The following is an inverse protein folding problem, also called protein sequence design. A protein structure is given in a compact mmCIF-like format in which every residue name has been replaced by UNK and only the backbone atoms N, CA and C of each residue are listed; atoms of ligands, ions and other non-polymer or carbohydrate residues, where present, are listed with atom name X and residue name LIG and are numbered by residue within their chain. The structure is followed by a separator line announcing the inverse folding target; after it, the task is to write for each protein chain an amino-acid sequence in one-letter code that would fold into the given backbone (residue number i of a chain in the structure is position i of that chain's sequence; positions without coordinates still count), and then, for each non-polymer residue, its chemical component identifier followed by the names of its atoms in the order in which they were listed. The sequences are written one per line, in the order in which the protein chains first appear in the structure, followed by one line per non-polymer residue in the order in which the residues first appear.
data_IF_101922234276
#
_entry.id   IF_101922234276
#
_cell.length_a   1.000
_cell.length_b   1.000
_cell.length_c   1.000
_cell.angle_alpha   90.00
_cell.angle_beta   90.00
_cell.angle_gamma   90.00
#
_symmetry.space_group_name_H-M   'P 1'
#
loop_
_entity.id
_entity.type
_entity.pdbx_description
1 polymer ?
#
# COMPACT_ATOMS: atom_id res chain seq x y z
N UNK A 1 18.80 -43.37 41.05
CA UNK A 1 17.58 -44.73 41.59
C UNK A 1 17.49 -45.37 39.98
N UNK A 2 18.44 -45.99 39.60
CA UNK A 2 17.87 -47.07 37.97
C UNK A 2 16.16 -46.86 37.82
N UNK A 3 16.12 -46.19 36.61
CA UNK A 3 14.47 -46.23 36.38
C UNK A 3 14.04 -47.73 36.09
N UNK A 4 12.70 -48.02 36.58
CA UNK A 4 11.87 -49.37 36.82
C UNK A 4 11.87 -50.03 35.54
N UNK A 5 12.20 -51.28 35.49
CA UNK A 5 12.96 -52.55 34.23
C UNK A 5 11.40 -52.13 34.17
N UNK A 6 10.59 -52.01 33.04
CA UNK A 6 9.00 -52.49 32.24
C UNK A 6 9.27 -53.85 32.22
N UNK A 7 8.84 -54.83 32.54
CA UNK A 7 8.56 -56.34 31.84
C UNK A 7 7.99 -55.98 30.76
N UNK A 8 8.80 -56.11 29.93
CA UNK A 8 8.19 -56.25 28.36
C UNK A 8 7.13 -57.53 28.05
N UNK A 9 6.14 -57.17 27.64
CA UNK A 9 5.26 -58.32 27.15
C UNK A 9 5.66 -58.55 25.54
N UNK A 10 5.62 -60.19 25.46
CA UNK A 10 6.04 -60.72 24.91
C UNK A 10 6.66 -60.21 23.27
N UNK A 11 5.97 -59.58 22.46
CA UNK A 11 5.75 -58.56 21.26
C UNK A 11 7.44 -57.83 21.40
N UNK A 12 6.99 -57.29 22.22
CA UNK A 12 7.89 -55.78 23.27
C UNK A 12 9.61 -56.31 22.99
N UNK A 13 9.65 -57.60 23.84
CA UNK A 13 11.02 -58.22 24.17
C UNK A 13 11.53 -58.89 23.00
N UNK A 14 10.42 -58.89 22.52
CA UNK A 14 11.12 -60.03 20.49
C UNK A 14 11.73 -58.92 19.29
N UNK A 15 11.16 -57.37 19.57
CA UNK A 15 11.37 -56.38 18.57
C UNK A 15 12.56 -55.74 19.66
N UNK A 16 12.51 -55.99 20.94
CA UNK A 16 13.87 -55.20 21.24
C UNK A 16 15.39 -56.45 21.04
N UNK A 17 14.84 -57.97 21.03
CA UNK A 17 16.04 -58.58 20.98
C UNK A 17 15.93 -59.74 20.32
N UNK A 18 15.33 -59.73 19.09
CA UNK A 18 15.51 -60.53 17.92
C UNK A 18 16.57 -60.96 17.22
N UNK A 19 17.24 -61.14 16.96
CA UNK A 19 18.51 -61.98 15.99
C UNK A 19 18.27 -62.32 14.62
N UNK A 20 19.44 -61.72 13.82
CA UNK A 20 19.47 -62.76 12.97
C UNK A 20 19.28 -63.79 12.82
N UNK A 21 18.48 -64.63 11.72
CA UNK A 21 18.92 -66.25 11.43
C UNK A 21 18.84 -66.32 9.99
N UNK A 22 19.24 -67.38 9.89
CA UNK A 22 19.49 -68.12 8.22
C UNK A 22 18.58 -67.70 7.27
N UNK A 23 17.07 -67.69 7.76
CA UNK A 23 15.88 -66.90 6.86
C UNK A 23 15.53 -66.28 7.78
N UNK A 24 14.78 -65.49 7.35
CA UNK A 24 13.55 -64.48 7.08
C UNK A 24 12.78 -64.86 8.23
N UNK A 25 12.55 -64.19 9.64
CA UNK A 25 11.45 -64.67 10.61
C UNK A 25 10.84 -63.37 10.59
N UNK A 26 9.36 -64.25 10.36
CA UNK A 26 8.16 -63.15 10.93
C UNK A 26 7.94 -63.66 12.61
N UNK A 27 7.42 -62.33 12.98
CA UNK A 27 7.03 -62.27 14.34
C UNK A 27 5.83 -61.36 14.76
N UNK A 28 4.45 -62.16 14.68
CA UNK A 28 3.32 -61.93 15.02
C UNK A 28 3.27 -60.70 16.23
N UNK A 29 2.71 -59.88 16.26
CA UNK A 29 2.02 -58.99 17.06
C UNK A 29 0.73 -59.65 17.91
N UNK A 30 0.35 -60.43 18.88
CA UNK A 30 -0.24 -60.93 19.51
C UNK A 30 -1.92 -59.85 19.71
N UNK A 31 -1.27 -58.72 19.90
CA UNK A 31 -2.27 -57.85 20.59
C UNK A 31 -2.73 -56.88 19.14
N UNK A 32 -2.37 -57.22 18.18
CA UNK A 32 -2.95 -56.10 16.57
C UNK A 32 -2.41 -57.28 15.75
N UNK A 33 -4.14 -57.67 15.03
CA UNK A 33 -4.07 -58.43 14.30
C UNK A 33 -3.40 -58.36 13.36
N UNK A 34 -2.24 -58.90 12.14
CA UNK A 34 -2.18 -58.47 11.32
C UNK A 34 -0.84 -57.92 10.92
N UNK A 35 -0.50 -57.18 12.28
CA UNK A 35 0.82 -56.41 12.62
C UNK A 35 2.23 -57.62 12.84
N UNK A 36 3.47 -57.75 12.12
CA UNK A 36 4.47 -58.56 12.16
C UNK A 36 5.67 -57.94 12.56
N UNK A 37 6.86 -58.55 13.08
CA UNK A 37 8.19 -57.48 13.36
C UNK A 37 8.51 -58.63 11.75
N UNK A 38 9.17 -57.90 11.06
CA UNK A 38 10.27 -59.06 10.07
C UNK A 38 11.69 -58.94 10.43
N UNK A 39 12.59 -59.28 10.90
CA UNK A 39 13.98 -59.89 10.50
C UNK A 39 14.39 -60.28 9.56
N UNK A 40 15.39 -59.84 8.76
CA UNK A 40 16.06 -59.98 7.45
C UNK A 40 17.31 -60.87 8.27
N UNK A 41 17.67 -61.97 7.11
CA UNK A 41 19.44 -62.51 7.78
C UNK A 41 20.16 -61.67 7.62
N UNK A 42 20.21 -60.37 7.10
CA UNK A 42 21.17 -59.43 7.26
C UNK A 42 20.83 -58.83 8.50
N UNK A 43 20.18 -59.17 9.33
CA UNK A 43 19.87 -58.11 10.46
C UNK A 43 18.74 -57.07 10.63
N UNK A 44 18.27 -56.75 9.61
CA UNK A 44 17.61 -55.42 9.28
C UNK A 44 16.14 -55.72 9.69
N UNK A 45 15.37 -55.05 10.73
CA UNK A 45 14.50 -55.29 11.18
C UNK A 45 13.36 -54.14 10.47
N UNK A 46 12.24 -54.45 10.38
CA UNK A 46 10.78 -53.89 9.78
C UNK A 46 9.74 -54.24 10.57
N UNK A 47 8.98 -53.30 10.80
CA UNK A 47 7.08 -53.68 11.35
C UNK A 47 6.54 -53.56 9.49
N UNK A 48 5.60 -54.68 9.83
CA UNK A 48 4.70 -54.74 8.55
C UNK A 48 3.13 -54.97 8.68
N UNK A 49 2.30 -55.08 7.82
CA UNK A 49 1.15 -55.64 8.24
C UNK A 49 0.41 -56.56 6.81
N UNK A 50 0.24 -57.47 7.50
CA UNK A 50 -0.50 -58.55 6.52
C UNK A 50 -1.88 -58.79 6.84
N UNK A 51 -3.18 -58.63 5.83
CA UNK A 51 -4.54 -58.62 5.40
C UNK A 51 -4.72 -59.41 4.19
N UNK A 52 -5.60 -60.07 3.86
CA UNK A 52 -6.24 -59.85 2.87
C UNK A 52 -7.37 -59.14 1.93
N UNK A 53 -6.64 -58.53 0.65
CA UNK A 53 -7.23 -57.68 0.28
C UNK A 53 -8.85 -58.53 0.10
N UNK A 54 -9.84 -58.12 0.06
CA UNK A 54 -10.96 -58.56 -0.53
C UNK A 54 -11.85 -58.61 -1.60
N UNK A 55 -11.10 -57.06 -2.45
CA UNK A 55 -10.88 -57.36 -3.89
C UNK A 55 -9.89 -58.05 -5.06
N UNK A 56 -8.81 -58.22 -4.29
CA UNK A 56 -7.98 -58.78 -5.16
C UNK A 56 -7.81 -60.47 -4.70
N UNK A 57 -8.35 -60.49 -3.45
CA UNK A 57 -8.44 -61.85 -2.86
C UNK A 57 -7.41 -62.89 -2.37
N UNK A 58 -5.99 -61.74 -2.48
CA UNK A 58 -5.35 -62.21 -2.13
C UNK A 58 -4.20 -61.62 -0.86
N UNK A 59 -3.59 -61.96 -0.30
CA UNK A 59 -2.63 -61.73 0.93
C UNK A 59 -1.77 -60.39 0.82
N UNK A 60 -2.08 -59.14 1.52
CA UNK A 60 -0.99 -58.27 1.09
C UNK A 60 -0.52 -58.29 2.02
N UNK A 61 1.13 -57.82 1.90
CA UNK A 61 2.20 -57.27 2.70
C UNK A 61 2.85 -55.83 2.25
N UNK A 62 3.02 -55.45 3.56
CA UNK A 62 2.87 -54.26 3.13
C UNK A 62 3.59 -53.54 4.84
N UNK A 63 5.70 -52.85 4.61
CA UNK A 63 6.24 -52.53 5.78
C UNK A 63 5.21 -50.96 5.94
N UNK A 64 5.31 -50.67 7.31
CA UNK A 64 5.08 -49.56 7.69
C UNK A 64 5.88 -48.83 8.40
N UNK A 65 7.09 -49.31 8.63
CA UNK A 65 8.14 -48.98 9.79
C UNK A 65 9.16 -49.37 10.22
N UNK A 66 10.17 -49.02 10.81
CA UNK A 66 11.38 -49.80 11.25
C UNK A 66 11.23 -49.41 12.82
N UNK A 67 11.85 -50.41 13.63
CA UNK A 67 11.80 -50.67 15.12
C UNK A 67 12.76 -49.18 15.52
N UNK A 68 13.84 -49.09 14.49
CA UNK A 68 14.90 -47.86 14.99
C UNK A 68 14.17 -46.13 14.71
N UNK A 69 12.65 -46.03 14.01
CA UNK A 69 11.87 -45.32 13.72
C UNK A 69 10.70 -44.86 14.45
N UNK A 70 10.29 -45.82 14.59
CA UNK A 70 8.46 -45.87 15.41
C UNK A 70 8.71 -46.77 17.03
N UNK A 71 7.84 -46.41 17.72
CA UNK A 71 7.69 -47.66 19.19
C UNK A 71 6.93 -48.10 18.40
N UNK A 72 6.50 -49.66 19.09
CA UNK A 72 5.64 -50.63 19.08
C UNK A 72 4.55 -50.33 19.38
N UNK A 73 4.30 -49.27 20.19
CA UNK A 73 2.89 -48.62 20.56
C UNK A 73 2.03 -47.73 19.08
N UNK A 74 3.14 -46.96 18.34
CA UNK A 74 2.79 -46.43 17.12
C UNK A 74 2.74 -47.40 16.11
N UNK A 75 3.73 -48.34 15.81
CA UNK A 75 3.15 -49.72 14.86
C UNK A 75 1.77 -50.16 15.10
N UNK A 76 1.33 -50.38 16.17
CA UNK A 76 0.13 -51.22 17.06
C UNK A 76 -0.88 -50.01 16.28
N UNK A 77 -0.82 -48.64 16.22
CA UNK A 77 -1.59 -48.32 15.50
C UNK A 77 -2.07 -47.99 14.37
N UNK A 78 -0.62 -47.67 13.92
CA UNK A 78 -0.74 -47.49 12.34
C UNK A 78 -0.45 -49.08 11.89
N UNK A 79 -0.69 -50.11 12.58
CA UNK A 79 -0.73 -51.54 11.94
C UNK A 79 -2.08 -51.94 12.07
N UNK A 80 -2.74 -51.19 12.98
CA UNK A 80 -4.75 -51.27 13.03
C UNK A 80 -5.05 -50.97 12.18
N UNK A 81 -4.56 -49.50 11.92
CA UNK A 81 -5.45 -48.37 10.52
C UNK A 81 -4.84 -49.13 9.50
N UNK A 82 -3.83 -49.61 8.67
CA UNK A 82 -3.39 -50.19 8.06
C UNK A 82 -4.28 -51.70 7.80
N UNK A 83 -4.31 -52.35 8.43
CA UNK A 83 -5.59 -53.51 8.42
C UNK A 83 -6.89 -53.40 7.82
N UNK A 84 -7.12 -52.16 8.69
CA UNK A 84 -8.55 -51.73 8.34
C UNK A 84 -8.98 -51.24 6.84
N UNK A 85 -7.85 -50.35 6.39
CA UNK A 85 -7.95 -49.88 4.93
C UNK A 85 -7.40 -51.11 3.84
N UNK A 86 -7.09 -51.93 4.20
CA UNK A 86 -6.85 -53.62 3.25
C UNK A 86 -8.21 -54.26 3.36
N UNK A 87 -8.98 -53.97 4.65
CA UNK A 87 -10.37 -55.24 4.78
C UNK A 87 -11.55 -54.49 4.20
N UNK A 88 -11.18 -52.88 3.86
CA UNK A 88 -12.34 -51.67 3.08
C UNK A 88 -12.05 -51.54 1.56
N UNK A 89 -11.00 -52.49 1.09
CA UNK A 89 -10.19 -52.27 -0.19
C UNK A 89 -9.44 -51.07 -0.51
N UNK A 90 -9.01 -50.20 -0.23
CA UNK A 90 -8.45 -49.09 0.04
C UNK A 90 -6.65 -49.93 0.25
N UNK A 91 -6.11 -48.57 -0.39
CA UNK A 91 -4.20 -48.88 -0.39
C UNK A 91 -4.07 -49.00 2.08
N UNK A 92 -3.05 -49.90 1.72
CA UNK A 92 -3.04 -49.89 3.32
C UNK A 92 -2.01 -48.69 3.74
N UNK A 93 -1.15 -48.27 3.02
CA UNK A 93 -0.70 -46.52 3.62
C UNK A 93 -1.36 -45.27 2.98
N UNK A 94 -1.66 -44.93 3.55
CA UNK A 94 -2.40 -43.04 3.52
C UNK A 94 -1.37 -42.85 2.52
N UNK A 95 -1.72 -41.74 1.46
CA UNK A 95 -1.21 -41.45 0.48
C UNK A 95 -0.43 -40.56 1.40
N UNK A 96 1.46 -40.33 0.93
CA UNK A 96 2.16 -39.66 2.04
C UNK A 96 1.14 -38.36 1.78
N UNK A 97 1.15 -37.46 2.51
CA UNK A 97 0.73 -36.29 2.86
C UNK A 97 1.58 -35.39 1.52
N UNK A 98 0.75 -34.93 0.94
CA UNK A 98 1.28 -34.05 -0.72
C UNK A 98 2.65 -33.26 0.44
N UNK A 99 3.71 -33.39 -0.68
CA UNK A 99 5.04 -32.96 0.58
C UNK A 99 4.74 -31.44 0.59
N UNK A 100 5.22 -31.02 1.75
CA UNK A 100 4.87 -29.61 1.68
C UNK A 100 4.57 -28.42 0.51
N UNK A 101 4.05 -27.93 0.39
CA UNK A 101 3.98 -27.15 -1.03
C UNK A 101 5.26 -26.06 -0.60
N UNK A 102 6.43 -25.86 -1.59
CA UNK A 102 7.12 -25.15 -1.05
C UNK A 102 6.75 -23.73 -0.29
N UNK A 103 7.28 -23.15 0.39
CA UNK A 103 7.19 -21.93 1.08
C UNK A 103 6.54 -20.77 -0.11
N UNK A 104 5.60 -20.24 0.32
CA UNK A 104 5.14 -19.11 -1.08
C UNK A 104 6.64 -18.23 -0.99
N UNK A 105 7.22 -17.97 -2.02
CA UNK A 105 8.68 -17.03 -2.02
C UNK A 105 7.69 -14.92 -1.54
N UNK A 106 8.17 -13.93 -1.24
CA UNK A 106 7.96 -12.89 -0.82
C UNK A 106 7.08 -12.25 -2.15
N UNK A 107 8.22 -12.87 -3.30
CA UNK A 107 7.67 -12.34 -4.90
C UNK A 107 6.25 -12.48 -4.53
N UNK A 108 6.13 -14.31 -5.13
CA UNK A 108 4.94 -14.45 -5.21
C UNK A 108 3.47 -14.15 -4.22
N UNK A 109 3.69 -14.46 -3.08
CA UNK A 109 2.53 -13.25 -2.32
C UNK A 109 2.41 -11.71 -2.88
N UNK A 110 3.31 -11.12 -2.67
CA UNK A 110 3.70 -10.15 -3.41
C UNK A 110 2.51 -9.61 -4.73
N UNK A 111 2.73 -10.51 -5.46
CA UNK A 111 2.05 -10.55 -6.58
C UNK A 111 0.82 -10.79 -6.42
N UNK A 112 0.64 -11.88 -6.14
CA UNK A 112 -0.90 -12.29 -5.56
C UNK A 112 -1.40 -10.93 -4.86
N UNK A 113 -0.66 -10.62 -3.75
CA UNK A 113 -1.69 -9.41 -3.42
C UNK A 113 -2.10 -7.88 -4.04
N UNK A 114 -0.92 -7.71 -5.33
CA UNK A 114 -1.18 -6.66 -6.22
C UNK A 114 -2.42 -7.29 -6.94
N UNK A 115 -2.28 -8.29 -7.68
CA UNK A 115 -3.47 -8.81 -8.11
C UNK A 115 -4.82 -8.88 -7.11
N UNK A 116 -5.13 -9.55 -6.21
CA UNK A 116 -6.01 -9.70 -5.65
C UNK A 116 -6.40 -8.43 -4.30
N UNK A 117 -5.64 -7.70 -4.57
CA UNK A 117 -5.99 -6.81 -3.54
C UNK A 117 -6.10 -4.86 -3.94
N UNK A 118 -4.54 -4.70 -4.75
CA UNK A 118 -4.65 -3.06 -5.24
C UNK A 118 -5.29 -3.34 -6.35
N UNK A 119 -5.24 -4.18 -6.97
CA UNK A 119 -5.97 -4.09 -8.49
C UNK A 119 -8.01 -4.13 -8.66
N UNK A 120 -7.71 -4.88 -7.81
CA UNK A 120 -9.38 -4.55 -7.39
C UNK A 120 -10.31 -3.67 -6.34
N UNK A 121 -8.87 -2.86 -5.74
CA UNK A 121 -9.51 -1.75 -5.24
C UNK A 121 -9.55 -1.72 -3.99
N UNK A 122 -8.71 -2.71 -3.34
CA UNK A 122 -8.22 -2.64 -1.87
C UNK A 122 -9.55 -3.11 -1.08
N UNK A 123 -10.03 -2.22 -0.03
CA UNK A 123 -11.20 -2.50 1.20
C UNK A 123 -12.69 -3.06 -0.01
N UNK A 124 -12.73 -1.74 -0.64
CA UNK A 124 -13.83 -1.51 -1.72
C UNK A 124 -13.96 -2.70 -2.61
N UNK A 125 -13.07 -3.46 -2.67
CA UNK A 125 -13.43 -4.56 -3.94
C UNK A 125 -14.09 -4.63 -4.88
N UNK A 126 -14.33 -3.26 -5.83
CA UNK A 126 -14.74 -2.49 -6.72
C UNK A 126 -14.47 -2.78 -8.43
N UNK A 127 -13.49 -3.30 -8.20
CA UNK A 127 -12.72 -3.84 -9.50
C UNK A 127 -11.91 -2.80 -10.38
N UNK A 128 -12.32 -1.65 -9.27
CA UNK A 128 -11.18 -0.85 -10.26
C UNK A 128 -9.57 -0.49 -9.14
N UNK A 129 -8.28 -0.55 -9.90
CA UNK A 129 -7.37 -0.11 -9.20
C UNK A 129 -6.99 0.60 -8.73
N UNK A 130 -6.45 0.48 -7.35
CA UNK A 130 -5.75 1.72 -6.29
C UNK A 130 -4.99 2.94 -6.96
N UNK A 131 -5.17 4.11 -6.28
CA UNK A 131 -4.83 5.34 -7.37
C UNK A 131 -2.82 5.30 -7.13
N UNK A 132 -3.08 4.68 -5.63
CA UNK A 132 -1.56 4.31 -5.50
C UNK A 132 -0.73 3.31 -6.08
N UNK A 133 -1.44 2.39 -6.93
CA UNK A 133 -1.01 0.82 -7.85
C UNK A 133 0.55 1.15 -8.02
N UNK A 134 1.01 2.46 -9.03
CA UNK A 134 2.05 2.34 -9.45
C UNK A 134 3.18 2.86 -8.65
N UNK A 135 2.93 3.85 -7.42
CA UNK A 135 3.73 3.84 -6.40
C UNK A 135 3.92 2.53 -5.51
N UNK A 136 2.60 1.65 -5.08
CA UNK A 136 3.11 0.18 -4.58
C UNK A 136 4.42 -0.41 -5.52
N UNK A 137 3.59 -0.73 -7.15
CA UNK A 137 4.63 -1.41 -7.97
C UNK A 137 6.00 -1.28 -7.82
N UNK A 138 6.12 0.11 -7.89
CA UNK A 138 7.15 0.99 -7.73
C UNK A 138 8.52 0.99 -6.36
N UNK A 139 7.88 0.79 -5.36
CA UNK A 139 7.73 0.05 -4.17
C UNK A 139 8.63 -0.98 -3.88
N UNK A 140 7.74 -1.68 -4.61
CA UNK A 140 8.26 -3.34 -5.06
C UNK A 140 9.44 -3.69 -5.35
N UNK A 141 9.25 -3.04 -6.80
CA UNK A 141 10.23 -2.82 -7.65
C UNK A 141 11.91 -2.34 -7.23
N UNK A 142 12.32 -1.18 -6.24
CA UNK A 142 12.92 -0.40 -5.96
C UNK A 142 13.81 -0.97 -4.52
N UNK A 143 12.67 -1.27 -4.00
CA UNK A 143 12.89 -1.30 -2.16
C UNK A 143 13.25 -2.69 -1.96
N UNK A 144 12.02 -3.56 -2.34
CA UNK A 144 11.29 -5.10 -1.83
C UNK A 144 12.02 -6.69 -2.53
N UNK A 145 12.12 -6.30 -3.77
CA UNK A 145 12.51 -7.15 -4.61
C UNK A 145 13.46 -7.34 -5.00
N UNK A 146 14.84 -6.46 -4.79
CA UNK A 146 16.19 -6.59 -5.03
C UNK A 146 16.88 -7.32 -3.58
N UNK A 147 16.25 -7.46 -2.36
CA UNK A 147 16.27 -7.90 -1.09
C UNK A 147 15.46 -9.04 -0.77
N UNK A 148 14.23 -9.50 -0.96
CA UNK A 148 13.49 -10.16 -0.64
C UNK A 148 12.63 -10.92 -1.79
N UNK A 149 13.06 -10.90 -2.98
CA UNK A 149 12.32 -11.67 -4.10
C UNK A 149 11.91 -13.11 -3.98
N UNK A 150 12.94 -13.87 -3.47
CA UNK A 150 13.28 -15.36 -3.17
C UNK A 150 13.47 -15.89 -2.16
N UNK A 151 13.41 -14.72 -0.87
CA UNK A 151 12.67 -15.34 0.56
C UNK A 151 11.88 -15.98 0.26
N UNK A 152 11.71 -17.11 1.25
CA UNK A 152 10.78 -17.63 1.73
C UNK A 152 9.45 -16.38 2.66
N UNK A 153 8.66 -16.25 2.27
CA UNK A 153 7.91 -15.34 2.55
C UNK A 153 7.35 -15.37 4.45
N UNK A 154 7.49 -16.93 5.16
CA UNK A 154 7.63 -16.94 6.74
C UNK A 154 8.59 -16.37 7.55
N UNK A 155 9.78 -16.22 6.59
CA UNK A 155 11.29 -16.34 6.62
C UNK A 155 11.40 -14.35 7.02
N UNK A 156 10.51 -13.24 6.76
CA UNK A 156 10.31 -12.11 6.61
C UNK A 156 9.50 -11.97 8.06
N UNK A 157 10.43 -12.03 9.18
CA UNK A 157 10.31 -11.51 10.80
C UNK A 157 10.46 -10.19 10.61
N UNK A 158 10.51 -9.72 12.29
CA UNK A 158 10.37 -8.56 12.49
C UNK A 158 11.85 -7.62 12.52
N UNK A 159 12.52 -8.49 12.92
CA UNK A 159 14.60 -8.08 12.69
C UNK A 159 14.57 -7.87 11.33
N UNK A 160 13.84 -8.93 10.43
CA UNK A 160 14.56 -8.63 8.55
C UNK A 160 13.69 -6.80 8.19
N UNK A 161 12.40 -7.29 8.46
CA UNK A 161 11.76 -5.74 8.16
C UNK A 161 12.71 -4.30 8.85
N UNK A 162 12.84 -4.06 10.22
CA UNK A 162 13.58 -3.46 11.07
C UNK A 162 14.93 -3.25 10.40
N UNK A 163 15.88 -3.70 9.48
CA UNK A 163 17.00 -3.86 9.20
C UNK A 163 16.84 -3.05 7.39
N UNK A 164 15.65 -3.54 6.66
CA UNK A 164 15.45 -2.99 6.00
C UNK A 164 14.50 -1.44 6.35
N UNK A 165 14.29 -0.83 7.30
CA UNK A 165 14.04 0.47 7.65
C UNK A 165 15.09 1.43 7.90
N UNK A 166 15.79 0.94 8.76
CA UNK A 166 17.01 1.31 8.79
C UNK A 166 17.82 1.54 7.80
N UNK A 167 18.14 0.30 7.02
CA UNK A 167 18.61 0.91 5.49
C UNK A 167 17.75 2.17 4.62
N UNK A 168 16.81 2.46 4.47
CA UNK A 168 16.22 3.13 3.95
C UNK A 168 15.93 4.16 4.48
N UNK A 169 15.99 4.26 5.81
CA UNK A 169 16.23 5.70 6.60
C UNK A 169 17.87 6.62 5.99
N UNK A 170 18.49 5.59 6.20
CA UNK A 170 19.84 6.29 5.73
C UNK A 170 19.85 6.52 4.62
N UNK A 171 19.60 6.10 3.53
CA UNK A 171 19.70 6.28 2.32
C UNK A 171 18.49 7.01 1.17
N UNK A 172 17.09 7.38 1.95
CA UNK A 172 16.36 7.91 1.63
C UNK A 172 15.43 8.43 2.41
N UNK A 173 15.71 8.72 3.57
CA UNK A 173 15.05 9.41 4.45
C UNK A 173 13.50 8.68 4.90
N UNK A 174 13.19 8.73 6.40
CA UNK A 174 12.66 8.23 7.15
C UNK A 174 11.07 8.82 6.42
N UNK A 175 10.91 9.35 6.26
CA UNK A 175 9.31 9.66 4.81
C UNK A 175 9.25 8.51 3.90
N UNK A 176 10.15 7.81 3.45
CA UNK A 176 10.03 6.87 2.17
C UNK A 176 10.29 5.97 3.29
N UNK A 177 10.51 5.69 4.13
CA UNK A 177 10.78 4.19 4.91
C UNK A 177 9.45 3.79 5.38
N UNK A 178 8.83 5.18 5.74
CA UNK A 178 7.29 5.12 6.62
C UNK A 178 6.56 4.53 5.49
N UNK A 179 6.34 5.24 4.26
CA UNK A 179 5.26 4.74 2.71
C UNK A 179 5.85 3.27 2.48
N UNK A 180 6.90 3.08 2.80
CA UNK A 180 7.78 1.46 2.60
C UNK A 180 6.51 0.34 3.37
N UNK A 181 7.07 0.90 4.81
CA UNK A 181 6.32 -0.23 6.18
C UNK A 181 4.84 0.06 5.67
N UNK A 182 4.34 0.99 5.52
CA UNK A 182 2.60 1.04 5.59
C UNK A 182 2.29 0.74 4.30
N UNK A 183 3.16 -0.01 3.08
CA UNK A 183 2.67 -0.57 2.11
C UNK A 183 2.96 -1.99 1.95
N UNK A 184 3.91 -2.69 2.73
CA UNK A 184 4.09 -3.93 3.75
C UNK A 184 3.10 -4.11 4.75
N UNK A 185 3.02 -3.01 5.62
CA UNK A 185 1.84 -3.39 6.68
C UNK A 185 0.48 -3.54 5.88
N UNK A 186 0.06 -3.24 4.56
CA UNK A 186 -1.24 -3.58 3.90
C UNK A 186 -0.98 -5.01 3.72
N UNK A 187 -0.23 -5.11 3.02
CA UNK A 187 0.48 -6.84 2.26
C UNK A 187 0.16 -7.81 3.32
N UNK A 188 0.90 -7.53 4.55
CA UNK A 188 1.01 -8.86 5.66
C UNK A 188 -0.73 -8.63 6.17
N UNK A 189 -1.15 -7.50 6.39
CA UNK A 189 -2.41 -7.63 6.87
C UNK A 189 -3.39 -8.20 6.03
N UNK A 190 -3.16 -8.16 4.71
CA UNK A 190 -3.69 -9.09 3.61
C UNK A 190 -3.93 -10.42 3.81
N UNK A 191 -2.16 -10.59 3.76
CA UNK A 191 -2.08 -12.07 3.73
C UNK A 191 -2.65 -13.03 5.24
N UNK A 192 -2.82 -12.34 6.20
CA UNK A 192 -3.24 -12.91 7.18
C UNK A 192 -5.06 -13.76 7.26
N UNK A 193 -5.37 -13.44 6.35
CA UNK A 193 -6.92 -13.94 5.87
C UNK A 193 -6.72 -14.84 4.95
N UNK A 194 -5.73 -15.38 4.74
CA UNK A 194 -5.18 -16.78 3.64
C UNK A 194 -4.19 -17.67 4.85
N UNK A 195 -3.59 -17.57 6.07
CA UNK A 195 -3.10 -18.03 7.39
C UNK A 195 -3.14 -17.72 8.36
N UNK A 196 -4.43 -18.85 9.46
CA UNK A 196 -4.50 -18.25 10.76
C UNK A 196 -3.72 -17.75 11.29
N UNK A 197 -2.06 -18.83 11.29
CA UNK A 197 -1.32 -18.87 12.56
C UNK A 197 -0.70 -17.69 12.06
N UNK A 198 -0.54 -17.23 11.10
CA UNK A 198 0.13 -15.76 10.61
C UNK A 198 0.31 -14.22 11.26
N UNK A 199 1.34 -14.08 11.85
CA UNK A 199 1.12 -13.03 12.60
C UNK A 199 2.49 -11.76 11.35
N UNK A 200 1.69 -10.87 11.76
CA UNK A 200 2.33 -9.72 10.74
C UNK A 200 3.85 -9.33 11.68
N UNK A 201 4.60 -9.10 11.17
CA UNK A 201 5.96 -8.66 11.75
C UNK A 201 6.64 -7.49 12.28
N UNK A 202 4.96 -6.64 11.70
CA UNK A 202 5.28 -5.00 11.86
C UNK A 202 4.46 -4.78 12.97
N UNK A 203 5.13 -3.96 13.82
CA UNK A 203 4.39 -3.24 14.90
C UNK A 203 4.20 -1.52 15.12
N UNK A 204 3.61 -0.77 15.58
CA UNK A 204 3.56 0.68 15.35
C UNK A 204 5.16 1.26 15.57
N UNK A 205 5.71 1.30 16.54
CA UNK A 205 6.96 1.76 16.71
C UNK A 205 7.80 1.19 16.00
N UNK A 206 7.46 0.52 14.66
CA UNK A 206 8.57 0.60 13.64
C UNK A 206 8.41 2.00 12.82
N UNK A 207 7.62 2.85 12.95
CA UNK A 207 7.75 4.03 12.19
C UNK A 207 8.91 4.61 12.52
N UNK A 208 9.67 5.85 11.54
CA UNK A 208 10.82 6.54 11.57
C UNK A 208 10.71 7.40 11.67
N UNK A 209 9.80 8.08 10.88
CA UNK A 209 9.33 9.83 10.87
C UNK A 209 8.46 9.54 12.01
N UNK A 210 8.78 11.43 12.92
CA UNK A 210 8.05 11.98 13.41
C UNK A 210 6.39 12.27 13.33
N UNK A 211 5.28 12.36 14.01
CA UNK A 211 3.65 13.05 13.71
C UNK A 211 4.07 13.83 12.43
N UNK A 212 3.19 13.74 11.55
CA UNK A 212 2.86 14.20 10.28
C UNK A 212 2.25 15.82 10.45
N UNK A 213 1.46 16.25 11.73
CA UNK A 213 1.50 17.48 12.34
C UNK A 213 2.41 18.46 12.42
N UNK A 214 3.36 17.63 13.34
CA UNK A 214 4.59 18.23 13.65
C UNK A 214 5.58 18.70 12.20
N UNK A 215 5.51 18.06 11.15
CA UNK A 215 6.44 18.20 9.75
C UNK A 215 5.58 18.85 8.70
N UNK A 216 4.44 19.54 9.12
CA UNK A 216 3.21 20.21 8.41
C UNK A 216 3.97 21.49 7.57
N UNK A 217 3.83 21.79 6.69
CA UNK A 217 4.86 22.71 6.17
C UNK A 217 3.41 24.13 5.92
N UNK A 218 4.01 25.15 6.91
CA UNK A 218 2.95 26.35 7.46
C UNK A 218 3.53 27.68 6.48
N UNK A 219 4.26 27.26 5.21
CA UNK A 219 4.71 28.31 4.80
C UNK A 219 3.71 28.86 3.43
N UNK A 220 3.70 30.22 3.83
CA UNK A 220 2.73 31.20 2.61
C UNK A 220 3.50 32.40 2.19
N UNK A 221 3.11 33.13 1.15
CA UNK A 221 4.57 33.86 0.53
C UNK A 221 4.09 35.04 1.13
N UNK A 222 4.84 35.80 1.47
CA UNK A 222 4.57 37.50 1.69
C UNK A 222 3.89 38.20 0.69
N UNK A 223 3.33 39.42 0.88
CA UNK A 223 2.90 40.34 0.03
C UNK A 223 4.47 40.70 -1.40
N UNK A 224 5.59 40.52 -0.50
CA UNK A 224 6.30 41.56 -1.15
C UNK A 224 7.25 39.77 -2.01
N UNK A 225 7.12 39.01 -1.70
CA UNK A 225 7.35 37.37 -2.31
C UNK A 225 6.38 36.89 -3.49
N UNK A 226 4.88 37.89 -3.43
CA UNK A 226 4.10 37.26 -4.20
C UNK A 226 4.54 38.72 -5.53
N UNK A 227 4.83 39.54 -5.27
CA UNK A 227 5.37 40.80 -6.05
C UNK A 227 6.35 39.63 -6.77
N UNK A 228 7.40 39.92 -6.21
CA UNK A 228 8.62 39.04 -6.88
C UNK A 228 7.81 37.82 -7.82
N UNK A 229 7.48 37.16 -7.65
CA UNK A 229 7.05 35.91 -7.82
C UNK A 229 6.24 36.13 -9.12
N UNK A 230 5.23 37.17 -9.06
CA UNK A 230 4.55 37.94 -9.80
C UNK A 230 5.09 38.10 -11.32
N UNK A 231 6.27 38.87 -10.96
CA UNK A 231 7.16 39.78 -11.82
C UNK A 231 8.13 38.67 -12.20
N UNK A 232 8.45 37.86 -11.49
CA UNK A 232 9.58 36.49 -12.25
C UNK A 232 8.86 35.43 -12.91
N UNK A 233 7.21 35.24 -13.36
CA UNK A 233 6.27 34.75 -13.84
C UNK A 233 6.12 34.89 -15.40
N UNK A 234 6.91 36.55 -15.48
CA UNK A 234 6.89 37.47 -16.88
C UNK A 234 7.65 36.72 -17.64
N UNK A 235 7.28 36.46 -18.65
CA UNK A 235 8.39 35.44 -19.38
C UNK A 235 8.84 34.26 -19.56
N UNK A 236 7.85 33.82 -18.33
CA UNK A 236 8.50 32.45 -17.87
C UNK A 236 7.46 31.11 -18.67
N UNK A 237 6.94 31.60 -19.65
CA UNK A 237 6.07 31.37 -20.71
C UNK A 237 5.01 30.32 -19.85
N UNK A 238 4.48 29.25 -20.34
CA UNK A 238 3.33 28.63 -20.14
C UNK A 238 3.85 28.19 -18.67
N UNK A 239 4.90 28.07 -18.17
CA UNK A 239 4.70 28.03 -16.59
C UNK A 239 4.78 28.95 -15.78
N UNK A 240 4.89 30.03 -15.72
CA UNK A 240 4.50 31.08 -15.14
C UNK A 240 2.99 31.78 -15.28
N UNK A 241 2.21 31.37 -16.30
CA UNK A 241 0.73 31.83 -16.81
C UNK A 241 0.39 30.79 -15.65
N UNK A 242 0.64 29.19 -15.63
CA UNK A 242 0.43 28.67 -14.40
C UNK A 242 0.48 28.62 -13.39
N UNK A 243 1.83 29.37 -13.12
CA UNK A 243 1.57 29.65 -11.25
C UNK A 243 0.84 30.97 -11.45
N UNK A 244 1.01 31.40 -12.15
CA UNK A 244 -0.53 32.95 -10.86
C UNK A 244 -1.76 32.68 -11.35
N UNK A 245 -2.10 31.20 -12.40
CA UNK A 245 -3.35 30.92 -11.98
C UNK A 245 -3.10 29.74 -11.03
N UNK A 246 -2.44 29.00 -10.42
CA UNK A 246 -2.35 28.52 -9.40
C UNK A 246 -2.92 29.03 -7.74
N UNK A 247 -2.04 30.67 -8.24
CA UNK A 247 -2.46 31.31 -6.97
C UNK A 247 -3.49 31.74 -6.91
N UNK A 248 -3.97 32.17 -8.08
CA UNK A 248 -5.42 33.37 -8.16
C UNK A 248 -6.50 32.54 -7.79
N UNK A 249 -6.53 30.92 -8.38
CA UNK A 249 -7.45 29.80 -8.05
C UNK A 249 -7.38 29.16 -6.70
N UNK A 250 -6.15 28.68 -5.90
CA UNK A 250 -5.87 27.90 -5.00
C UNK A 250 -5.64 26.81 -5.33
N UNK A 251 -6.22 26.05 -6.24
CA UNK A 251 -6.45 24.70 -7.32
C UNK A 251 -5.20 23.70 -6.91
N UNK A 252 -5.09 22.36 -6.86
CA UNK A 252 -4.07 21.71 -7.22
C UNK A 252 -3.38 21.76 -8.25
N UNK A 253 -2.12 21.45 -8.51
CA UNK A 253 -0.95 21.68 -9.44
C UNK A 253 -1.44 20.95 -10.35
N UNK A 254 -2.24 19.78 -10.40
CA UNK A 254 -2.51 18.98 -11.28
C UNK A 254 -3.42 19.13 -12.08
N UNK A 255 -4.73 19.70 -11.47
CA UNK A 255 -5.64 20.06 -11.71
C UNK A 255 -5.62 21.90 -12.48
N UNK A 256 -4.79 22.40 -12.01
CA UNK A 256 -4.40 23.80 -13.23
C UNK A 256 -3.25 23.19 -14.39
N UNK A 257 -2.78 21.82 -13.56
CA UNK A 257 -1.63 22.08 -15.04
C UNK A 257 -2.83 21.15 -16.42
N UNK A 258 -3.58 20.34 -15.86
CA UNK A 258 -4.46 19.44 -16.72
C UNK A 258 -5.52 20.11 -17.00
N UNK A 259 -5.81 21.43 -17.05
CA UNK A 259 -7.03 22.30 -17.52
C UNK A 259 -6.87 22.42 -18.59
N UNK A 260 -8.33 21.96 -19.49
CA UNK A 260 -8.67 22.04 -20.98
C UNK A 260 -9.56 22.59 -21.54
N UNK A 261 -9.42 23.26 -22.59
CA UNK A 261 -9.96 24.19 -23.36
C UNK A 261 -11.50 24.02 -23.76
N UNK A 262 -11.93 22.67 -23.63
CA UNK A 262 -13.24 21.79 -23.72
C UNK A 262 -13.92 22.33 -22.08
N UNK A 263 -12.91 22.19 -20.82
CA UNK A 263 -13.49 22.63 -19.56
C UNK A 263 -14.06 24.15 -18.92
N UNK A 264 -14.01 24.77 -20.34
CA UNK A 264 -13.97 26.34 -20.06
C UNK A 264 -15.67 26.61 -20.75
N UNK A 265 -16.07 27.31 -20.31
CA UNK A 265 -17.56 27.68 -20.58
C UNK A 265 -17.55 29.43 -20.61
N UNK A 266 -17.13 29.93 -20.96
CA UNK A 266 -16.82 31.53 -20.90
C UNK A 266 -16.41 31.31 -19.18
N UNK A 267 -17.15 32.43 -18.19
CA UNK A 267 -15.77 32.09 -17.14
C UNK A 267 -16.12 31.31 -16.30
N UNK A 268 -16.85 29.81 -16.56
CA UNK A 268 -17.09 28.99 -16.11
C UNK A 268 -15.75 28.19 -16.23
N UNK A 269 -15.16 27.47 -15.58
CA UNK A 269 -14.10 26.52 -15.35
C UNK A 269 -14.57 25.14 -14.60
N UNK A 270 -15.15 23.52 -15.52
CA UNK A 270 -15.66 22.82 -14.87
C UNK A 270 -14.26 21.84 -14.57
N UNK A 271 -13.61 21.71 -13.33
CA UNK A 271 -13.23 20.63 -12.84
C UNK A 271 -13.42 19.00 -12.99
N UNK A 272 -12.78 18.69 -13.98
CA UNK A 272 -13.26 16.91 -13.63
C UNK A 272 -12.55 16.34 -12.32
N UNK A 273 -13.81 15.25 -12.30
CA UNK A 273 -13.55 14.62 -11.00
C UNK A 273 -12.69 13.19 -11.71
N UNK A 274 -11.32 13.04 -10.83
CA UNK A 274 -10.67 11.79 -11.43
C UNK A 274 -11.20 10.37 -11.00
N UNK A 275 -11.20 9.33 -11.00
CA UNK A 275 -11.42 8.05 -10.27
C UNK A 275 -10.83 8.07 -8.95
N UNK A 276 -12.16 8.05 -7.83
CA UNK A 276 -12.04 8.02 -6.51
C UNK A 276 -11.25 8.86 -6.31
N UNK A 277 -11.31 10.36 -6.61
CA UNK A 277 -11.41 11.62 -5.64
C UNK A 277 -12.37 11.55 -4.89
N UNK A 278 -12.03 12.24 -3.47
CA UNK A 278 -13.06 12.44 -2.65
C UNK A 278 -13.93 13.57 -3.06
N UNK A 279 -12.79 14.46 -3.20
CA UNK A 279 -13.92 16.09 -3.41
C UNK A 279 -12.56 16.74 -4.15
N UNK A 280 -13.16 17.62 -4.98
CA UNK A 280 -13.23 18.43 -6.29
C UNK A 280 -13.67 19.60 -5.72
N UNK A 281 -13.65 21.28 -6.18
CA UNK A 281 -14.05 22.07 -6.38
C UNK A 281 -15.24 22.12 -7.57
N UNK A 282 -15.41 21.39 -7.81
CA UNK A 282 -16.56 20.93 -9.42
C UNK A 282 -16.32 22.30 -10.35
N UNK A 283 -17.25 23.17 -10.45
CA UNK A 283 -17.27 24.34 -11.16
C UNK A 283 -17.04 25.69 -10.69
N UNK A 284 -15.93 25.86 -11.07
CA UNK A 284 -15.55 28.04 -10.19
C UNK A 284 -15.79 28.75 -11.72
N UNK A 285 -16.09 29.96 -10.94
CA UNK A 285 -16.45 31.09 -11.70
C UNK A 285 -15.23 31.78 -11.83
N UNK A 286 -14.15 31.80 -12.82
CA UNK A 286 -12.82 32.58 -12.73
C UNK A 286 -13.60 33.89 -12.99
N UNK A 287 -12.44 35.22 -11.76
CA UNK A 287 -12.77 36.42 -12.57
C UNK A 287 -12.01 36.47 -13.82
N UNK A 288 -12.55 38.25 -14.25
CA UNK A 288 -12.23 38.39 -15.22
C UNK A 288 -10.23 38.39 -15.60
N UNK A 289 -9.69 38.91 -14.41
CA UNK A 289 -8.36 38.86 -14.01
C UNK A 289 -7.47 37.60 -14.39
N UNK A 290 -8.04 36.84 -13.77
CA UNK A 290 -8.02 35.02 -14.24
C UNK A 290 -8.10 34.62 -15.29
N UNK A 291 -9.29 34.79 -15.78
CA UNK A 291 -9.89 34.99 -16.54
C UNK A 291 -8.42 34.96 -18.32
N UNK A 292 -8.42 36.56 -18.26
CA UNK A 292 -7.36 36.77 -19.38
C UNK A 292 -5.79 36.46 -18.93
N UNK A 293 -5.29 35.41 -18.03
CA UNK A 293 -4.66 35.09 -18.00
C UNK A 293 -4.62 33.04 -18.88
N UNK A 294 -5.56 32.57 -18.47
CA UNK A 294 -6.10 31.28 -19.16
C UNK A 294 -6.21 31.88 -20.95
N UNK A 295 -6.66 32.72 -21.05
CA UNK A 295 -7.19 33.32 -22.66
C UNK A 295 -5.61 33.55 -23.14
N UNK A 296 -4.78 33.99 -22.59
CA UNK A 296 -3.70 34.44 -23.47
C UNK A 296 -2.75 33.45 -23.52
N UNK A 297 -2.79 32.33 -23.05
CA UNK A 297 -2.49 30.79 -23.71
C UNK A 297 -2.80 30.42 -24.89
N UNK A 298 -1.50 30.10 -25.95
CA UNK A 298 -1.42 29.36 -26.61
C UNK A 298 -2.15 28.32 -27.40
N UNK A 299 -3.37 28.71 -28.20
CA UNK A 299 -4.05 27.11 -28.54
C UNK A 299 -3.12 26.31 -29.78
N UNK A 300 -2.68 25.34 -28.88
CA UNK A 300 -1.96 24.56 -30.09
C UNK A 300 -2.87 23.24 -30.76
N UNK A 301 -2.90 23.74 -32.07
CA UNK A 301 -3.61 22.21 -32.98
C UNK A 301 -2.83 20.72 -32.40
N UNK A 302 -4.11 20.24 -32.21
CA UNK A 302 -4.55 18.90 -31.43
C UNK A 302 -4.06 18.54 -30.04
N UNK A 303 -3.42 20.01 -29.33
CA UNK A 303 -3.46 19.94 -27.95
C UNK A 303 -4.02 20.62 -27.04
N UNK A 304 -4.89 19.26 -26.33
CA UNK A 304 -6.38 20.11 -25.83
C UNK A 304 -6.18 20.99 -24.72
N UNK A 305 -5.19 20.92 -23.87
CA UNK A 305 -5.00 21.76 -22.93
C UNK A 305 -4.30 23.07 -22.84
N UNK A 306 -5.09 24.01 -21.84
CA UNK A 306 -4.32 25.46 -21.56
C UNK A 306 -2.90 25.73 -21.66
N UNK A 307 -2.75 24.86 -20.16
CA UNK A 307 -0.95 25.01 -20.03
C UNK A 307 -0.33 23.61 -20.79
N UNK A 308 -0.53 23.92 -22.26
CA UNK A 308 0.28 23.21 -23.58
C UNK A 308 1.77 22.41 -22.79
N UNK A 309 1.85 21.21 -22.62
CA UNK A 309 2.88 20.73 -22.86
C UNK A 309 4.00 20.22 -23.96
N UNK A 310 4.68 19.33 -24.32
CA UNK A 310 5.44 18.63 -25.59
C UNK A 310 4.29 18.32 -26.26
N UNK A 311 4.25 18.11 -27.53
CA UNK A 311 2.77 17.11 -28.15
C UNK A 311 1.34 17.52 -27.77
N UNK A 312 0.40 16.09 -27.58
CA UNK A 312 -0.43 16.38 -27.04
C UNK A 312 -0.55 15.83 -25.59
N UNK A 313 0.41 16.57 -24.85
CA UNK A 313 0.52 16.42 -23.32
C UNK A 313 0.03 17.93 -22.78
N UNK A 314 -0.12 17.65 -21.61
CA UNK A 314 -0.14 18.44 -20.62
C UNK A 314 0.99 19.11 -19.86
N UNK A 315 1.28 20.49 -19.90
CA UNK A 315 2.55 20.78 -18.80
C UNK A 315 3.30 19.86 -18.03
N UNK A 316 4.25 19.42 -18.28
CA UNK A 316 4.68 17.98 -17.19
C UNK A 316 6.30 19.00 -16.50
N UNK A 317 6.99 19.54 -16.98
CA UNK A 317 7.90 19.83 -16.54
C UNK A 317 8.04 20.65 -15.15
N UNK A 318 7.42 20.68 -14.12
CA UNK A 318 6.98 21.38 -12.96
C UNK A 318 8.39 21.47 -12.29
N UNK A 319 9.50 20.28 -12.06
CA UNK A 319 10.53 21.33 -11.15
C UNK A 319 11.60 21.75 -11.78
N UNK A 320 11.80 21.37 -13.15
CA UNK A 320 12.75 22.29 -14.07
C UNK A 320 12.34 23.81 -13.69
N UNK A 321 10.47 23.70 -14.24
CA UNK A 321 10.32 25.39 -13.86
C UNK A 321 9.93 26.27 -12.84
N UNK A 322 10.24 25.26 -12.17
CA UNK A 322 9.95 26.15 -10.20
C UNK A 322 11.49 26.21 -9.96
N UNK A 323 12.40 25.41 -10.75
CA UNK A 323 13.72 25.54 -10.04
C UNK A 323 14.42 26.87 -11.04
N UNK A 324 14.22 26.95 -12.25
CA UNK A 324 14.09 28.45 -13.32
C UNK A 324 13.68 29.47 -12.68
N UNK A 325 12.08 29.43 -12.16
CA UNK A 325 11.31 30.12 -11.49
C UNK A 325 12.29 31.06 -10.11
N UNK A 326 12.62 29.62 -8.93
CA UNK A 326 13.23 30.32 -7.69
C UNK A 326 14.73 30.80 -7.90
N UNK A 327 15.27 30.79 -9.11
CA UNK A 327 16.90 30.93 -9.28
C UNK A 327 16.27 33.03 -9.23
N UNK A 328 15.33 33.04 -10.45
CA UNK A 328 15.01 33.75 -11.04
C UNK A 328 14.52 34.84 -9.66
N UNK A 329 13.33 34.60 -9.05
CA UNK A 329 12.71 35.54 -7.69
C UNK A 329 13.60 35.98 -6.30
N UNK A 330 14.22 34.84 -6.14
CA UNK A 330 14.95 34.74 -4.87
C UNK A 330 14.52 35.35 -3.72
N UNK A 331 13.47 34.51 -3.78
CA UNK A 331 12.36 34.49 -2.19
C UNK A 331 13.21 33.22 -1.65
N UNK A 332 12.56 33.54 -0.26
CA UNK A 332 13.05 32.33 0.38
C UNK A 332 12.29 31.04 -0.37
N UNK A 333 12.49 29.77 -0.07
CA UNK A 333 12.39 28.26 -0.54
C UNK A 333 11.08 28.17 -0.29
N UNK A 334 10.35 27.94 -1.64
CA UNK A 334 9.12 27.92 -1.54
C UNK A 334 8.64 26.12 -2.44
N UNK A 335 7.42 25.73 -2.51
CA UNK A 335 6.75 24.72 -3.11
C UNK A 335 5.11 24.90 -3.73
N UNK A 336 5.07 24.55 -4.97
CA UNK A 336 4.12 25.03 -5.80
C UNK A 336 2.78 24.43 -4.81
N UNK A 337 2.66 24.18 -3.99
CA UNK A 337 1.60 23.57 -3.35
C UNK A 337 1.43 25.07 -1.78
N UNK A 338 2.75 25.47 -1.60
CA UNK A 338 2.44 26.87 -1.12
C UNK A 338 2.00 28.22 -1.59
N UNK A 339 1.70 27.90 -3.05
CA UNK A 339 0.65 28.80 -3.29
C UNK A 339 -1.17 29.11 -3.21
N UNK A 340 -1.34 27.07 -2.85
CA UNK A 340 -2.43 27.28 -2.27
C UNK A 340 -2.65 27.41 -1.17
N UNK A 341 -1.75 27.32 -0.38
CA UNK A 341 -1.43 28.07 1.29
C UNK A 341 -1.70 29.46 1.52
N UNK A 342 -1.11 29.99 0.28
CA UNK A 342 -0.97 31.64 0.77
C UNK A 342 -2.50 32.15 -0.23
N UNK A 343 -2.98 31.21 -1.28
CA UNK A 343 -4.57 31.29 -1.66
C UNK A 343 -5.67 31.78 -0.73
N UNK A 344 -5.69 30.43 0.30
CA UNK A 344 -6.54 30.44 1.47
C UNK A 344 -6.22 31.51 2.90
N UNK A 345 -4.65 31.71 2.76
CA UNK A 345 -4.75 32.81 3.62
C UNK A 345 -5.43 34.14 2.92
N UNK A 346 -5.15 34.59 1.75
CA UNK A 346 -5.76 35.61 0.63
C UNK A 346 -6.95 35.59 1.21
N UNK A 347 -7.53 34.13 1.07
CA UNK A 347 -9.13 34.67 0.74
C UNK A 347 -9.76 34.78 2.23
N UNK A 348 -9.04 34.45 3.20
CA UNK A 348 -8.70 34.89 5.04
C UNK A 348 -8.83 36.57 4.85
N UNK A 349 -7.77 36.98 3.87
CA UNK A 349 -7.86 38.18 4.29
C UNK A 349 -8.66 38.89 3.39
N UNK A 350 -9.22 38.47 2.62
CA UNK A 350 -10.25 39.24 1.84
C UNK A 350 -12.15 38.81 2.61
N UNK A 351 -11.66 38.31 3.87
CA UNK A 351 -13.02 38.45 4.44
C UNK A 351 -14.08 37.40 3.68
N UNK A 352 -13.39 36.63 2.91
CA UNK A 352 -14.21 34.95 2.64
C UNK A 352 -14.44 34.27 3.94
N UNK A 353 -15.65 33.91 4.17
CA UNK A 353 -16.26 32.77 5.04
C UNK A 353 -15.66 31.30 5.10
N UNK A 354 -14.59 30.89 6.33
CA UNK A 354 -13.86 29.60 5.85
C UNK A 354 -14.93 28.66 5.48
N UNK A 355 -16.19 28.20 5.32
CA UNK A 355 -16.54 27.44 4.45
C UNK A 355 -16.59 27.28 3.25
N UNK A 356 -16.72 28.79 2.89
CA UNK A 356 -16.68 29.36 1.17
C UNK A 356 -15.20 28.41 0.95
N UNK A 357 -14.23 29.14 1.38
CA UNK A 357 -12.47 28.81 1.04
C UNK A 357 -12.40 27.63 0.75
N UNK A 358 -12.77 26.59 2.04
CA UNK A 358 -12.93 25.11 1.70
C UNK A 358 -13.47 24.37 0.26
N UNK A 359 -15.02 25.01 0.18
CA UNK A 359 -15.91 24.76 -0.86
C UNK A 359 -14.84 25.09 -2.41
N UNK A 360 -14.22 26.55 -2.07
CA UNK A 360 -13.66 26.75 -3.31
C UNK A 360 -11.98 25.91 -3.54
N UNK A 361 -11.43 25.84 -2.81
CA UNK A 361 -10.05 25.26 -2.61
C UNK A 361 -10.57 23.58 -3.67
N UNK A 362 -11.93 23.03 -2.67
CA UNK A 362 -12.25 21.43 -3.29
C UNK A 362 -11.85 20.90 -2.22
N UNK A 363 -11.92 21.01 -0.93
CA UNK A 363 -11.66 20.19 0.70
C UNK A 363 -12.87 19.63 0.58
N UNK A 364 -12.93 18.21 1.29
CA UNK A 364 -13.69 17.46 2.08
C UNK A 364 -14.41 18.67 3.29
N UNK A 365 -15.57 18.98 2.96
CA UNK A 365 -16.58 19.32 4.45
C UNK A 365 -16.78 17.92 5.18
N UNK A 366 -16.28 18.03 6.56
CA UNK A 366 -16.35 17.21 7.49
C UNK A 366 -17.91 17.30 7.85
N UNK A 367 -18.29 15.89 8.63
CA UNK A 367 -19.82 16.27 9.26
C UNK A 367 -20.73 16.31 8.53
N UNK A 368 -22.42 16.85 9.25
CA UNK A 368 -23.43 16.16 8.70
C UNK A 368 -23.53 17.28 7.10
N UNK A 369 -23.02 18.31 7.32
CA UNK A 369 -23.32 19.25 6.25
C UNK A 369 -22.05 18.87 5.16
N UNK A 370 -21.20 18.26 4.82
CA UNK A 370 -20.50 17.47 3.95
C UNK A 370 -21.24 16.25 3.29
N UNK A 371 -22.39 16.06 4.11
CA UNK A 371 -23.18 14.84 3.66
C UNK A 371 -24.84 15.27 2.76
N UNK A 372 -25.18 16.41 3.62
CA UNK A 372 -26.67 16.65 3.24
C UNK A 372 -27.05 17.93 2.23
N UNK A 373 -25.62 19.02 2.58
CA UNK A 373 -25.94 19.96 1.70
C UNK A 373 -25.27 19.82 0.01
N UNK A 374 -25.95 19.91 -0.84
CA UNK A 374 -25.89 19.49 -2.22
C UNK A 374 -25.75 20.72 -2.95
N UNK A 375 -25.69 22.36 -2.51
CA UNK A 375 -25.38 23.49 -3.34
C UNK A 375 -24.72 23.57 -3.57
N UNK A 376 -24.02 24.02 -5.10
CA UNK A 376 -22.94 24.19 -5.77
C UNK A 376 -22.30 25.41 -5.32
N UNK A 377 -22.66 25.84 -4.80
CA UNK A 377 -22.16 27.27 -4.02
C UNK A 377 -21.06 28.46 -5.53
N UNK A 378 -21.54 28.03 -6.55
CA UNK A 378 -20.98 28.78 -7.69
C UNK A 378 -20.44 29.89 -7.50
N UNK A 379 -21.27 31.26 -7.45
CA UNK A 379 -21.35 32.73 -7.21
C UNK A 379 -20.42 33.24 -5.90
N UNK A 380 -20.20 31.84 -4.62
CA UNK A 380 -19.91 32.00 -3.41
C UNK A 380 -18.47 32.02 -3.81
N UNK A 381 -18.29 30.74 -4.29
CA UNK A 381 -16.58 30.57 -5.00
C UNK A 381 -16.22 31.43 -5.70
N UNK A 382 -16.83 32.33 -6.71
CA UNK A 382 -16.24 33.07 -7.49
C UNK A 382 -16.30 34.16 -6.83
N UNK A 383 -16.44 35.09 -5.97
CA UNK A 383 -16.69 35.92 -5.11
C UNK A 383 -15.33 35.70 -4.20
N UNK A 384 -15.42 34.22 -3.68
CA UNK A 384 -13.85 34.07 -3.34
C UNK A 384 -12.71 34.35 -3.99
N UNK A 385 -12.42 34.34 -5.33
CA UNK A 385 -11.88 33.94 -6.44
C UNK A 385 -11.75 35.30 -6.79
N UNK A 386 -12.40 35.57 -6.61
CA UNK A 386 -12.45 37.91 -6.80
C UNK A 386 -11.62 38.47 -6.10
N UNK A 387 -11.76 38.17 -4.87
CA UNK A 387 -11.42 38.55 -3.91
C UNK A 387 -9.93 38.47 -3.24
N UNK A 388 -9.36 37.12 -3.91
CA UNK A 388 -8.01 36.67 -4.27
C UNK A 388 -7.44 37.63 -5.22
N UNK A 389 -8.09 37.82 -6.29
CA UNK A 389 -7.83 38.37 -7.51
C UNK A 389 -7.53 39.74 -7.22
N UNK A 390 -8.38 40.93 -6.34
CA UNK A 390 -8.28 42.15 -5.96
C UNK A 390 -7.38 42.14 -5.39
N UNK A 391 -7.18 41.49 -4.49
CA UNK A 391 -5.80 41.76 -3.67
C UNK A 391 -4.41 41.51 -4.05
N UNK A 392 -4.49 40.26 -5.22
CA UNK A 392 -3.33 39.82 -5.68
C UNK A 392 -2.96 41.12 -7.02
N UNK A 393 -3.49 41.92 -7.39
CA UNK A 393 -3.72 43.16 -8.07
C UNK A 393 -3.08 44.21 -7.29
N UNK A 394 -3.55 44.46 -6.33
CA UNK A 394 -3.03 45.36 -5.21
C UNK A 394 -1.84 45.28 -4.71
N UNK A 395 -1.37 44.05 -4.59
CA UNK A 395 -0.16 43.31 -3.87
C UNK A 395 0.90 43.88 -5.13
N UNK A 396 0.94 43.52 -6.35
CA UNK A 396 1.60 43.81 -7.32
C UNK A 396 1.16 45.47 -7.61
N UNK A 397 0.21 46.32 -7.93
CA UNK A 397 0.67 47.53 -8.25
C UNK A 397 1.43 47.93 -6.91
N UNK A 398 1.56 47.76 -5.69
CA UNK A 398 2.75 48.21 -4.93
C UNK A 398 2.11 49.03 -4.08
N UNK A 399 0.35 48.98 -3.92
CA UNK A 399 -0.47 49.31 -2.74
C UNK A 399 -0.28 48.18 -1.30
N UNK A 400 0.08 49.14 -0.35
CA UNK A 400 0.10 48.67 1.03
C UNK A 400 -1.32 48.49 1.67
N UNK A 401 -2.12 47.30 1.58
CA UNK A 401 -3.29 47.19 1.80
C UNK A 401 -2.70 46.65 3.64
N UNK A 402 -3.06 47.81 4.26
CA UNK A 402 -2.45 47.16 5.86
C UNK A 402 -4.31 47.13 5.98
N UNK A 403 -4.57 45.95 5.97
CA UNK A 403 -5.70 45.43 6.73
C UNK A 403 -5.13 45.45 8.52
N UNK A 404 -5.26 46.35 8.92
CA UNK A 404 -4.88 46.63 10.62
C UNK A 404 -5.73 45.18 10.94
N UNK A 405 -5.23 44.05 11.87
CA UNK A 405 -6.51 43.81 12.48
C UNK A 405 -7.51 44.28 13.51
N UNK A 406 -8.88 44.18 13.42
CA UNK A 406 -9.61 45.25 13.79
C UNK A 406 -9.63 44.96 15.76
N UNK A 407 -8.20 43.74 16.29
CA UNK A 407 -7.97 43.97 17.85
C UNK A 407 -7.33 45.23 17.94
N UNK A 408 -6.30 45.99 16.85
CA UNK A 408 -5.70 47.45 17.04
C UNK A 408 -6.39 48.23 17.23
N UNK A 409 -6.95 48.10 16.00
CA UNK A 409 -8.33 49.03 16.26
C UNK A 409 -9.31 49.46 18.11
N UNK A 410 -9.11 48.68 18.57
CA UNK A 410 -9.99 48.70 20.05
C UNK A 410 -8.76 49.10 20.60
N UNK A 411 -7.63 49.42 20.74
CA UNK A 411 -6.55 49.35 21.66
C UNK A 411 -6.24 51.32 21.80
N UNK A 412 -6.83 52.10 20.58
CA UNK A 412 -6.72 53.34 20.60
C UNK A 412 -8.30 54.19 21.06
N UNK A 413 -9.08 54.11 21.74
CA UNK A 413 -10.28 54.40 22.03
C UNK A 413 -10.07 54.54 23.87
#
# INVERSE_FOLDING_TARGET
MPAPTLLLKGFEKSVATAKPARKRQVIFDPETTGLALIVSPKGKRSFSVVARDPVAGKQVWKRIGSPDLISVSKARQLGAAAVARIKAGQSPIEAPPEPPQAPKTFREVAEEFIKRWVDKGGKKQDGTPLRSKRDIERQFATYLYPRWASKPFHEIRRGVVTKLMDELVDNHGSVQADRVLATLAKMFNWYRQYDEDYVSPIIAEMKRSGSHVARARTRILSDNEIRKLWAGCEGAGVFGALIKVALLTGQRRAKVGTMRWEDLDGEIWTIAAEPREKVNAGKLKLPKFTLAIVEAQPKIKENPFVFAGRGKKAFNSFSDGKENLQEKVQIAPWVIHDLRRTARSLMSRGGVRPEIAERALGHVIPGVEGVYDRHAYLEEKGAALAAISTLVRSIIAGGNNNVVPIEAAKAKK
#
